data_IF_304975733827
#
_entry.id   IF_304975733827
#
_cell.length_a   1.000
_cell.length_b   1.000
_cell.length_c   1.000
_cell.angle_alpha   90.00
_cell.angle_beta   90.00
_cell.angle_gamma   90.00
#
_symmetry.space_group_name_H-M   'P 1'
#
loop_
_entity.id
_entity.type
_entity.pdbx_description
1 polymer ?
#
# COMPACT_ATOMS: atom_id res chain seq x y z
N UNK A 1 7.76 -49.13 -6.86
CA UNK A 1 7.77 -47.99 -6.23
C UNK A 1 8.56 -46.94 -7.06
N UNK A 2 7.57 -45.75 -7.88
CA UNK A 2 7.99 -44.63 -8.51
C UNK A 2 8.83 -43.26 -7.84
N UNK A 3 10.25 -43.30 -8.08
CA UNK A 3 10.73 -42.30 -7.43
C UNK A 3 9.44 -40.78 -7.86
N UNK A 4 9.33 -40.38 -6.82
CA UNK A 4 8.63 -38.88 -6.95
C UNK A 4 9.66 -38.03 -7.26
N UNK A 5 9.24 -37.34 -8.23
CA UNK A 5 10.05 -36.42 -8.63
C UNK A 5 10.29 -35.13 -7.83
N UNK A 6 11.27 -34.67 -7.31
CA UNK A 6 11.42 -33.50 -6.16
C UNK A 6 10.75 -32.11 -6.85
N UNK A 7 9.78 -31.82 -6.93
CA UNK A 7 9.39 -30.54 -7.56
C UNK A 7 10.32 -29.44 -6.92
N UNK A 8 11.06 -29.01 -7.97
CA UNK A 8 12.23 -27.99 -7.33
C UNK A 8 11.14 -26.67 -7.19
N UNK A 9 10.94 -26.27 -5.83
CA UNK A 9 10.10 -25.11 -5.36
C UNK A 9 10.90 -24.19 -6.04
N UNK A 10 10.95 -23.44 -6.98
CA UNK A 10 11.54 -21.93 -7.34
C UNK A 10 10.50 -21.39 -6.83
N UNK A 11 11.67 -20.40 -5.72
CA UNK A 11 10.92 -19.18 -4.58
C UNK A 11 12.31 -18.15 -5.05
N UNK A 12 11.85 -17.00 -5.19
CA UNK A 12 12.51 -15.95 -5.26
C UNK A 12 12.54 -15.12 -4.10
N UNK A 13 13.67 -14.83 -3.39
CA UNK A 13 14.31 -13.88 -2.15
C UNK A 13 13.75 -12.36 -2.67
N UNK A 14 13.47 -11.28 -1.87
CA UNK A 14 13.40 -9.79 -2.26
C UNK A 14 14.66 -9.00 -2.57
N UNK A 15 16.04 -9.73 -2.90
CA UNK A 15 16.74 -9.24 -3.61
C UNK A 15 17.31 -10.18 -4.84
N UNK A 16 16.25 -11.03 -4.97
CA UNK A 16 16.43 -11.50 -6.52
C UNK A 16 16.18 -11.08 -7.39
N UNK A 17 16.97 -10.84 -8.76
CA UNK A 17 16.17 -10.60 -9.66
C UNK A 17 16.02 -12.05 -10.86
N UNK A 18 14.42 -12.32 -10.59
CA UNK A 18 14.08 -13.12 -11.83
C UNK A 18 14.02 -13.17 -13.23
N UNK A 19 14.49 -14.04 -13.72
CA UNK A 19 14.64 -13.58 -15.48
C UNK A 19 13.37 -12.82 -16.04
N UNK A 20 13.23 -12.02 -17.09
CA UNK A 20 12.36 -11.20 -17.89
C UNK A 20 10.92 -11.78 -17.17
N UNK A 21 11.43 -13.21 -17.89
CA UNK A 21 9.26 -13.37 -18.14
C UNK A 21 8.83 -13.97 -16.69
N UNK A 22 9.72 -14.23 -15.40
CA UNK A 22 9.14 -14.75 -14.15
C UNK A 22 9.20 -13.23 -13.39
N UNK A 23 9.74 -11.99 -13.81
CA UNK A 23 9.27 -10.89 -13.25
C UNK A 23 8.18 -10.54 -13.44
N UNK A 24 7.49 -10.64 -15.05
CA UNK A 24 6.52 -9.84 -15.63
C UNK A 24 5.65 -10.69 -15.03
N UNK A 25 5.65 -12.31 -14.65
CA UNK A 25 4.53 -13.23 -14.58
C UNK A 25 4.39 -12.92 -12.50
N UNK A 26 5.45 -12.85 -12.58
CA UNK A 26 5.16 -12.45 -10.93
C UNK A 26 4.39 -10.35 -10.20
N UNK A 27 5.11 -10.03 -11.03
CA UNK A 27 4.56 -8.27 -10.96
C UNK A 27 2.76 -8.29 -11.33
N UNK A 28 2.30 -9.68 -12.60
CA UNK A 28 1.01 -9.25 -12.53
C UNK A 28 0.22 -10.46 -11.77
N UNK A 29 1.10 -11.17 -11.30
CA UNK A 29 -0.03 -11.75 -10.24
C UNK A 29 -0.11 -11.26 -8.72
N UNK A 30 1.02 -9.96 -8.55
CA UNK A 30 0.88 -9.51 -7.66
C UNK A 30 -0.17 -8.19 -8.21
N UNK A 31 -0.57 -7.89 -8.87
CA UNK A 31 -1.25 -6.62 -9.34
C UNK A 31 -2.61 -7.11 -9.45
N UNK A 32 -2.98 -8.11 -9.67
CA UNK A 32 -3.94 -9.19 -9.58
C UNK A 32 -4.28 -9.47 -8.62
N UNK A 33 -3.99 -9.81 -7.34
CA UNK A 33 -4.14 -9.85 -6.09
C UNK A 33 -4.24 -8.21 -5.48
N UNK A 34 -3.67 -7.28 -5.87
CA UNK A 34 -3.79 -6.06 -4.95
C UNK A 34 -4.78 -5.19 -5.75
N UNK A 35 -5.13 -5.29 -6.59
CA UNK A 35 -6.25 -4.41 -7.49
C UNK A 35 -7.84 -4.81 -7.03
N UNK A 36 -7.93 -6.04 -6.20
CA UNK A 36 -9.51 -5.63 -5.82
C UNK A 36 -9.63 -4.87 -4.59
N UNK A 37 -8.57 -4.67 -3.73
CA UNK A 37 -8.55 -4.06 -2.30
C UNK A 37 -8.63 -2.26 -2.90
N UNK A 38 -7.99 -2.57 -4.13
CA UNK A 38 -7.74 -1.13 -4.06
C UNK A 38 -9.01 -0.27 -4.81
N UNK A 39 -9.45 -0.88 -6.17
CA UNK A 39 -10.74 -0.84 -6.65
C UNK A 39 -11.76 -0.60 -5.73
N UNK A 40 -12.03 -1.09 -5.24
CA UNK A 40 -13.07 -1.43 -3.94
C UNK A 40 -13.21 -0.50 -3.00
N UNK A 41 -11.95 0.12 -2.62
CA UNK A 41 -11.75 1.22 -1.57
C UNK A 41 -12.06 2.68 -2.51
N UNK A 42 -12.12 2.73 -3.95
CA UNK A 42 -11.73 3.95 -4.61
C UNK A 42 -13.54 3.61 -4.91
N UNK A 43 -14.10 2.84 -5.33
CA UNK A 43 -15.57 2.36 -5.80
C UNK A 43 -16.63 2.74 -4.44
N UNK A 44 -15.72 2.23 -3.21
CA UNK A 44 -17.01 3.09 -2.04
C UNK A 44 -16.50 4.39 -1.82
N UNK A 45 -15.52 4.77 -1.97
CA UNK A 45 -15.41 6.67 -1.50
C UNK A 45 -15.68 6.93 -2.67
N UNK A 46 -16.60 6.91 -3.68
CA UNK A 46 -16.75 7.54 -5.01
C UNK A 46 -15.38 8.30 -5.87
N UNK A 47 -14.57 7.31 -5.68
CA UNK A 47 -13.31 8.20 -6.16
C UNK A 47 -12.64 7.28 -7.49
N UNK A 48 -12.44 7.59 -8.62
CA UNK A 48 -11.92 7.34 -10.03
C UNK A 48 -11.20 6.22 -9.90
N UNK A 49 -11.34 5.04 -9.95
CA UNK A 49 -11.02 4.06 -9.90
C UNK A 49 -9.03 3.56 -10.89
N UNK A 50 -9.48 4.00 -12.18
CA UNK A 50 -8.33 4.58 -12.74
C UNK A 50 -7.26 5.05 -12.32
N UNK A 51 -7.68 6.76 -11.59
CA UNK A 51 -6.53 7.41 -11.05
C UNK A 51 -6.43 6.78 -9.35
N UNK A 52 -7.18 6.20 -8.88
CA UNK A 52 -6.53 5.81 -7.65
C UNK A 52 -5.45 4.59 -7.69
N UNK A 53 -5.86 3.68 -8.72
CA UNK A 53 -4.60 2.52 -9.00
C UNK A 53 -3.75 2.92 -9.41
N UNK A 54 -3.79 4.02 -10.47
CA UNK A 54 -2.21 4.89 -11.00
C UNK A 54 -1.93 5.48 -10.00
N UNK A 55 -2.54 6.14 -8.85
CA UNK A 55 -2.13 6.79 -7.95
C UNK A 55 -1.09 5.91 -6.44
N UNK A 56 -1.76 4.70 -6.45
CA UNK A 56 -1.19 3.41 -6.00
C UNK A 56 0.09 2.84 -5.98
N UNK A 57 0.07 2.61 -7.62
CA UNK A 57 1.23 2.12 -8.42
C UNK A 57 2.59 3.48 -8.26
N UNK A 58 2.20 4.45 -8.69
CA UNK A 58 2.85 5.51 -8.51
C UNK A 58 3.76 5.67 -6.81
N UNK A 59 2.86 5.82 -6.10
CA UNK A 59 2.97 5.86 -4.79
C UNK A 59 4.06 4.23 -4.49
N UNK A 60 3.65 3.96 -4.82
CA UNK A 60 4.59 1.88 -4.39
C UNK A 60 5.72 2.42 -5.16
N UNK A 61 6.22 2.97 -6.50
CA UNK A 61 7.36 3.42 -7.21
C UNK A 61 8.42 3.80 -6.41
N UNK A 62 7.51 5.47 -6.06
CA UNK A 62 8.40 6.09 -5.36
C UNK A 62 8.94 5.62 -4.22
N UNK A 63 7.65 4.84 -3.29
CA UNK A 63 8.62 4.46 -1.63
C UNK A 63 9.74 2.92 -2.28
N UNK A 64 9.56 2.40 -3.44
CA UNK A 64 10.46 1.47 -3.41
C UNK A 64 11.84 2.15 -4.19
N UNK A 65 11.96 3.38 -4.94
CA UNK A 65 12.97 4.00 -5.01
C UNK A 65 13.47 4.67 -3.73
N UNK A 66 12.85 5.60 -2.82
CA UNK A 66 12.90 6.12 -1.70
C UNK A 66 13.64 5.15 -0.95
N UNK A 67 13.05 3.83 -0.40
CA UNK A 67 13.46 3.22 0.00
C UNK A 67 14.93 2.22 -0.24
N UNK A 68 15.61 2.81 -1.46
CA UNK A 68 16.44 2.34 -2.11
C UNK A 68 16.64 0.95 -1.63
N UNK A 69 14.94 0.21 -2.69
CA UNK A 69 14.58 -1.33 -2.60
C UNK A 69 14.79 -2.12 -1.54
N UNK A 70 15.20 -1.50 -0.45
CA UNK A 70 14.76 -2.40 0.59
C UNK A 70 13.95 -2.90 1.26
N UNK A 71 12.69 -1.58 0.82
CA UNK A 71 11.03 -2.33 1.87
C UNK A 71 10.34 -3.19 0.49
N UNK A 72 10.48 -3.99 0.31
CA UNK A 72 9.40 -4.58 -0.56
C UNK A 72 7.67 -4.24 0.10
N UNK A 73 6.87 -3.59 -0.04
CA UNK A 73 5.62 -2.67 0.39
C UNK A 73 5.25 -2.34 -0.92
N UNK A 74 3.47 -2.85 -1.07
CA UNK A 74 2.89 -2.06 -1.79
C UNK A 74 1.96 -1.20 -1.48
N UNK A 75 2.00 0.09 -1.73
CA UNK A 75 0.80 1.09 -1.37
C UNK A 75 -0.39 1.30 -1.92
N UNK A 76 -1.26 0.43 -1.16
CA UNK A 76 -2.91 0.42 -1.85
C UNK A 76 -3.67 1.10 -0.97
N UNK A 77 -5.32 1.26 -1.59
CA UNK A 77 -5.92 1.79 -0.90
C UNK A 77 -6.48 1.65 0.64
N UNK A 78 -6.66 2.23 1.19
CA UNK A 78 -6.49 1.99 3.24
C UNK A 78 -7.97 2.43 3.90
N UNK A 79 -8.34 1.20 3.88
CA UNK A 79 -10.12 0.80 4.38
C UNK A 79 -10.40 1.55 5.84
N UNK A 80 -8.99 1.70 6.30
CA UNK A 80 -8.94 2.47 7.69
C UNK A 80 -9.95 4.52 7.53
N UNK A 81 -9.71 4.97 6.38
CA UNK A 81 -10.36 6.04 5.74
C UNK A 81 -11.74 5.99 5.36
N UNK A 82 -12.78 4.76 4.91
CA UNK A 82 -13.93 4.73 4.38
C UNK A 82 -14.79 5.24 5.66
N UNK A 83 -14.61 4.71 6.93
CA UNK A 83 -15.50 5.37 7.57
C UNK A 83 -15.43 6.94 7.52
N UNK A 84 -14.32 7.55 7.81
CA UNK A 84 -13.94 9.25 7.72
C UNK A 84 -14.53 9.96 6.12
N UNK A 85 -14.17 9.06 5.14
CA UNK A 85 -14.41 9.73 4.10
C UNK A 85 -15.92 9.38 3.93
N UNK A 86 -16.56 8.51 3.97
CA UNK A 86 -18.04 8.63 4.02
C UNK A 86 -18.60 9.63 4.73
N UNK A 87 -18.65 9.55 6.19
CA UNK A 87 -19.11 10.54 7.50
C UNK A 87 -18.85 12.04 6.40
N UNK A 88 -17.58 12.35 6.12
CA UNK A 88 -17.42 13.53 5.37
C UNK A 88 -18.02 14.60 4.29
N UNK A 89 -18.19 12.83 3.42
CA UNK A 89 -18.84 13.37 2.03
C UNK A 89 -20.51 13.12 2.70
N UNK A 90 -20.90 12.28 3.21
CA UNK A 90 -22.26 12.18 4.01
C UNK A 90 -23.00 13.82 4.90
N UNK A 91 -22.20 14.09 5.25
CA UNK A 91 -22.34 15.55 5.79
C UNK A 91 -23.08 17.21 4.86
N UNK A 92 -24.01 17.31 5.55
CA UNK A 92 -24.85 18.99 4.33
C UNK A 92 -23.83 19.57 3.97
N UNK A 93 -22.58 20.17 4.59
CA UNK A 93 -21.15 20.56 4.54
C UNK A 93 -20.36 19.63 3.79
N UNK A 94 -20.40 18.51 3.55
CA UNK A 94 -19.47 17.67 2.96
C UNK A 94 -19.25 17.66 0.74
N UNK A 95 -18.09 16.94 0.72
CA UNK A 95 -18.02 16.90 -0.52
C UNK A 95 -16.36 16.29 -1.01
N UNK A 96 -16.17 15.48 -2.02
CA UNK A 96 -15.30 14.88 -2.10
C UNK A 96 -14.03 15.65 -2.06
N UNK A 97 -14.13 17.17 -2.70
CA UNK A 97 -13.05 17.57 -2.57
C UNK A 97 -12.47 17.94 -1.27
N UNK A 98 -13.49 18.05 -0.23
CA UNK A 98 -12.67 17.89 1.28
C UNK A 98 -12.45 17.20 1.92
N UNK A 99 -12.87 15.63 1.48
CA UNK A 99 -12.28 14.48 2.13
C UNK A 99 -10.87 14.20 1.30
N UNK A 100 -10.84 14.53 -0.06
CA UNK A 100 -9.14 14.85 -0.76
C UNK A 100 -8.27 15.75 0.36
N UNK A 101 -8.70 16.39 0.76
CA UNK A 101 -8.21 17.63 1.38
C UNK A 101 -7.54 17.06 2.72
N UNK A 102 -8.70 16.51 3.18
CA UNK A 102 -8.72 15.73 4.90
C UNK A 102 -7.44 14.29 4.21
N UNK A 103 -7.80 13.38 3.33
CA UNK A 103 -6.51 12.60 2.73
C UNK A 103 -4.82 13.43 2.61
N UNK A 104 -4.97 14.14 1.85
CA UNK A 104 -3.56 15.04 1.64
C UNK A 104 -2.78 15.41 3.42
N UNK A 105 -3.73 15.98 3.81
CA UNK A 105 -3.28 16.28 5.40
C UNK A 105 -3.09 15.29 6.16
N UNK A 106 -3.68 14.10 6.31
CA UNK A 106 -3.35 13.04 6.88
C UNK A 106 -2.02 12.66 6.41
N UNK A 107 -1.97 12.77 4.79
CA UNK A 107 -0.22 12.20 4.67
C UNK A 107 0.66 12.87 5.19
N UNK A 108 0.63 14.16 5.28
CA UNK A 108 1.40 15.29 6.14
C UNK A 108 1.46 14.76 7.14
N UNK A 109 0.63 14.54 8.15
CA UNK A 109 0.57 14.28 9.74
C UNK A 109 1.82 13.55 10.09
N UNK A 110 1.36 12.01 8.74
CA UNK A 110 2.03 10.88 8.92
C UNK A 110 3.48 11.04 8.82
N UNK A 111 3.68 11.78 7.66
CA UNK A 111 5.41 12.25 7.71
C UNK A 111 5.78 13.02 9.01
N UNK A 112 4.82 13.89 9.64
CA UNK A 112 5.64 14.31 10.77
C UNK A 112 6.00 13.50 11.98
N UNK A 113 4.68 13.16 11.67
CA UNK A 113 4.74 11.52 12.59
C UNK A 113 5.84 10.62 12.55
N UNK A 114 6.48 10.28 11.34
CA UNK A 114 7.43 9.63 11.25
C UNK A 114 8.64 9.75 11.40
N UNK A 115 8.82 11.53 11.63
CA UNK A 115 9.83 12.08 11.62
C UNK A 115 10.03 12.29 13.28
N UNK A 116 8.73 12.24 13.90
CA UNK A 116 8.80 12.10 15.91
C UNK A 116 9.23 11.08 15.94
N UNK A 117 8.94 9.42 15.49
CA UNK A 117 9.84 8.50 15.43
C UNK A 117 10.72 7.70 15.29
N UNK A 118 11.50 9.02 14.51
CA UNK A 118 13.37 8.71 14.20
C UNK A 118 13.73 9.16 15.33
N UNK A 119 12.86 10.00 16.21
CA UNK A 119 13.42 11.04 17.14
C UNK A 119 13.48 10.31 18.65
N UNK A 120 12.47 9.71 18.90
CA UNK A 120 11.74 8.93 20.27
C UNK A 120 12.54 7.62 20.25
N UNK A 121 12.73 7.02 19.23
CA UNK A 121 13.52 5.48 19.56
C UNK A 121 12.48 4.57 19.50
N UNK A 122 12.25 3.42 18.47
CA UNK A 122 11.97 2.18 18.58
C UNK A 122 11.47 1.77 19.76
N UNK A 123 12.19 1.44 20.99
CA UNK A 123 12.11 1.34 22.24
C UNK A 123 10.60 1.64 23.03
N UNK A 124 10.45 2.89 23.00
CA UNK A 124 9.50 3.88 23.83
C UNK A 124 8.34 3.81 22.69
N UNK A 125 8.47 3.45 21.49
CA UNK A 125 7.16 3.06 20.85
C UNK A 125 7.13 1.62 20.75
N UNK A 126 6.92 0.48 20.95
CA UNK A 126 7.44 -1.13 21.57
C UNK A 126 6.36 -0.70 22.73
N UNK A 127 6.84 0.02 23.66
CA UNK A 127 6.23 0.56 25.02
C UNK A 127 4.67 1.02 25.14
N UNK A 128 4.28 1.69 24.17
CA UNK A 128 2.90 2.33 23.61
C UNK A 128 2.21 1.48 22.97
N UNK A 129 2.65 1.08 22.12
CA UNK A 129 1.85 -0.09 20.82
C UNK A 129 2.52 -1.46 21.13
N UNK A 130 2.26 -2.19 22.54
CA UNK A 130 2.93 -3.66 22.57
C UNK A 130 2.11 -4.43 21.35
N UNK A 131 2.76 -5.76 20.81
CA UNK A 131 2.40 -6.47 19.65
C UNK A 131 1.18 -7.38 20.33
#
# INVERSE_FOLDING_TARGET
>A
MGARAERRVVGYLPPDVPPPAALVSLGLQHVLTMFPATALVAIITGFDVAVTVFASGLATVIACVGSRRRIPLYYGGSFAYLAAIVAVVGASYGSHELAQVGVVATGILNIVVGWIIQKVGKENLDRVLPA
#
